data_IF_613041571256
#
_entry.id   IF_613041571256
#
_cell.length_a   1.000
_cell.length_b   1.000
_cell.length_c   1.000
_cell.angle_alpha   90.00
_cell.angle_beta   90.00
_cell.angle_gamma   90.00
#
_symmetry.space_group_name_H-M   'P 1'
#
loop_
_entity.id
_entity.type
_entity.pdbx_description
1 polymer ?
#
# COMPACT_ATOMS: atom_id res chain seq x y z
N UNK A 1 42.34 19.36 -42.20
CA UNK A 1 41.72 18.43 -41.28
C UNK A 1 40.74 19.09 -40.85
N UNK A 2 39.74 18.72 -40.26
CA UNK A 2 38.58 19.24 -39.32
C UNK A 2 38.09 18.26 -38.09
N UNK A 3 38.86 19.01 -36.86
CA UNK A 3 39.21 17.99 -35.85
C UNK A 3 36.93 18.34 -35.34
N UNK A 4 36.44 17.67 -35.51
CA UNK A 4 34.64 17.36 -34.97
C UNK A 4 35.28 17.56 -32.98
N UNK A 5 34.74 18.80 -31.89
CA UNK A 5 34.32 18.35 -31.03
C UNK A 5 33.34 17.04 -30.48
N UNK A 6 33.25 16.30 -30.13
CA UNK A 6 32.75 15.65 -29.83
C UNK A 6 31.75 16.25 -28.25
N UNK A 7 30.48 16.05 -28.49
CA UNK A 7 29.83 17.18 -27.95
C UNK A 7 29.24 15.97 -26.62
N UNK A 8 29.86 16.51 -25.27
CA UNK A 8 28.87 15.50 -24.45
C UNK A 8 27.02 16.15 -24.39
N UNK A 9 26.66 15.14 -24.52
CA UNK A 9 25.13 15.16 -24.34
C UNK A 9 25.00 15.07 -22.79
N UNK A 10 24.70 16.24 -22.38
CA UNK A 10 24.08 15.90 -20.76
C UNK A 10 22.41 15.43 -21.51
N UNK A 11 22.09 14.31 -21.30
CA UNK A 11 20.87 14.15 -20.93
C UNK A 11 20.43 14.37 -19.34
N UNK A 12 19.34 16.07 -19.00
CA UNK A 12 19.28 15.87 -18.21
C UNK A 12 17.96 14.37 -17.86
N UNK A 13 18.74 14.06 -16.52
CA UNK A 13 17.64 13.41 -15.68
C UNK A 13 16.43 14.09 -14.75
N UNK A 14 15.10 13.51 -15.40
CA UNK A 14 13.91 14.25 -14.84
C UNK A 14 14.15 13.82 -13.49
N UNK A 15 13.81 14.87 -11.88
CA UNK A 15 13.73 15.15 -10.91
C UNK A 15 12.24 14.81 -11.31
N UNK A 16 11.89 13.01 -10.87
CA UNK A 16 10.24 12.97 -10.82
C UNK A 16 10.07 13.08 -9.19
N UNK A 17 10.02 14.63 -8.76
CA UNK A 17 9.12 15.18 -7.65
C UNK A 17 7.71 14.71 -7.96
N UNK A 18 6.96 13.35 -7.18
CA UNK A 18 5.68 12.88 -7.35
C UNK A 18 4.41 14.34 -6.86
N UNK A 19 4.54 15.58 -7.51
CA UNK A 19 3.73 16.09 -7.33
C UNK A 19 2.26 15.72 -7.92
N UNK A 20 1.37 15.39 -6.44
CA UNK A 20 0.13 14.98 -6.72
C UNK A 20 -0.89 16.43 -7.27
N UNK A 21 -0.61 16.94 -8.88
CA UNK A 21 -1.67 18.01 -8.67
C UNK A 21 -2.49 17.66 -9.39
N UNK A 22 -3.46 17.89 -8.23
CA UNK A 22 -4.65 18.37 -8.59
C UNK A 22 -5.62 19.07 -9.27
N UNK A 23 -5.41 19.03 -10.95
CA UNK A 23 -5.61 20.17 -11.64
C UNK A 23 -6.64 20.61 -11.47
N UNK A 24 -6.81 22.23 -11.22
CA UNK A 24 -7.92 22.77 -10.82
C UNK A 24 -8.35 23.11 -12.89
N UNK A 25 -9.55 22.72 -12.79
CA UNK A 25 -10.37 22.64 -14.46
C UNK A 25 -10.62 23.87 -14.89
N UNK A 26 -10.00 24.58 -15.52
CA UNK A 26 -9.73 25.98 -15.25
C UNK A 26 -11.17 26.48 -15.83
N UNK A 27 -11.99 27.16 -16.07
CA UNK A 27 -13.43 27.77 -16.15
C UNK A 27 -13.38 28.48 -17.31
N UNK A 28 -14.55 28.00 -18.30
CA UNK A 28 -14.49 28.16 -19.83
C UNK A 28 -15.98 28.63 -20.15
N UNK A 29 -16.98 29.27 -19.26
CA UNK A 29 -18.05 29.66 -19.70
C UNK A 29 -17.69 30.56 -21.13
N UNK A 30 -18.24 30.42 -22.52
CA UNK A 30 -19.28 31.21 -22.08
C UNK A 30 -20.67 30.76 -23.04
N UNK A 31 -21.92 31.22 -22.37
CA UNK A 31 -23.29 31.65 -23.40
C UNK A 31 -24.22 30.56 -24.09
N UNK A 32 -25.22 30.84 -23.43
CA UNK A 32 -26.61 31.09 -24.42
C UNK A 32 -27.13 29.38 -25.26
N UNK A 33 -28.22 29.14 -24.74
CA UNK A 33 -28.83 28.06 -25.38
C UNK A 33 -30.70 28.22 -24.16
N UNK A 34 -31.78 28.95 -24.16
CA UNK A 34 -32.75 28.76 -24.05
C UNK A 34 -33.91 27.34 -23.95
N UNK A 35 -34.18 26.29 -22.94
CA UNK A 35 -35.38 25.84 -23.36
C UNK A 35 -35.65 25.13 -22.27
N UNK A 36 -36.91 25.84 -21.07
CA UNK A 36 -37.84 25.40 -20.47
C UNK A 36 -38.95 24.91 -21.18
N UNK A 37 -40.47 24.08 -20.91
CA UNK A 37 -40.25 23.88 -19.34
C UNK A 37 -41.26 22.41 -18.93
N UNK A 38 -41.07 22.15 -17.95
CA UNK A 38 -42.04 21.53 -16.96
C UNK A 38 -41.87 19.98 -16.95
N UNK A 39 -42.01 19.32 -15.48
CA UNK A 39 -43.47 19.16 -15.07
C UNK A 39 -43.10 18.52 -13.19
N UNK A 40 -44.01 18.95 -12.41
CA UNK A 40 -44.33 19.26 -11.37
C UNK A 40 -45.75 17.95 -10.64
N UNK A 41 -45.18 17.70 -9.62
CA UNK A 41 -45.45 16.40 -8.82
C UNK A 41 -45.21 14.92 -9.07
N UNK A 42 -45.22 14.15 -7.68
CA UNK A 42 -46.16 14.22 -6.93
C UNK A 42 -45.29 13.14 -5.65
N UNK A 43 -45.92 14.16 -4.37
CA UNK A 43 -45.92 13.50 -3.00
C UNK A 43 -46.55 12.08 -2.97
N UNK A 44 -46.42 10.91 -2.70
CA UNK A 44 -47.32 10.41 -1.71
C UNK A 44 -46.63 9.68 -0.52
N UNK A 45 -47.28 9.42 0.42
CA UNK A 45 -46.97 8.70 1.69
C UNK A 45 -48.50 7.48 1.85
N UNK A 46 -47.66 6.07 2.27
CA UNK A 46 -48.40 5.50 1.96
C UNK A 46 -47.48 4.14 2.56
N UNK A 47 -47.42 3.68 3.94
CA UNK A 47 -48.44 3.06 4.59
C UNK A 47 -48.53 1.52 4.88
N UNK A 48 -48.26 0.69 6.25
CA UNK A 48 -48.40 -0.04 6.08
C UNK A 48 -49.04 -1.62 5.51
N UNK A 49 -48.17 -2.84 5.43
CA UNK A 49 -48.71 -3.83 6.47
C UNK A 49 -47.62 -5.04 6.54
N UNK A 50 -47.08 -5.49 8.01
CA UNK A 50 -47.57 -6.35 8.74
C UNK A 50 -47.24 -7.84 9.36
N UNK A 51 -46.80 -8.18 9.53
CA UNK A 51 -46.79 -9.66 10.53
C UNK A 51 -45.09 -10.40 9.91
N UNK A 52 -44.32 -10.24 11.60
CA UNK A 52 -44.59 -11.23 12.59
C UNK A 52 -44.83 -12.42 13.01
N UNK A 53 -43.43 -12.67 13.75
CA UNK A 53 -43.32 -13.64 14.41
C UNK A 53 -41.75 -13.87 15.13
N UNK A 54 -41.33 -13.17 16.09
CA UNK A 54 -41.19 -14.33 17.65
C UNK A 54 -40.36 -15.91 17.25
N UNK A 55 -39.80 -16.27 17.96
CA UNK A 55 -39.16 -15.71 18.98
C UNK A 55 -37.69 -16.79 18.97
N UNK A 56 -36.50 -17.25 19.92
CA UNK A 56 -36.31 -16.23 20.92
C UNK A 56 -35.18 -16.36 21.47
N UNK A 57 -34.50 -15.63 22.54
CA UNK A 57 -32.96 -16.04 23.30
C UNK A 57 -33.70 -16.89 24.58
N UNK A 58 -32.16 -17.18 25.86
CA UNK A 58 -31.36 -17.25 25.76
C UNK A 58 -30.17 -18.31 25.99
N UNK A 59 -28.89 -17.58 26.35
CA UNK A 59 -27.94 -18.63 27.01
C UNK A 59 -26.85 -18.32 27.26
N UNK A 60 -26.77 -17.22 28.79
CA UNK A 60 -25.93 -16.85 29.24
C UNK A 60 -24.93 -18.31 30.23
N UNK A 61 -23.43 -18.17 30.12
CA UNK A 61 -22.75 -18.56 30.62
C UNK A 61 -21.25 -18.63 30.69
N UNK A 62 -21.03 -17.23 31.59
CA UNK A 62 -19.83 -17.26 31.95
C UNK A 62 -19.08 -19.08 32.63
N UNK A 63 -17.92 -19.18 32.87
CA UNK A 63 -17.69 -19.16 34.29
C UNK A 63 -16.17 -18.46 34.78
N UNK A 64 -15.80 -17.95 35.57
CA UNK A 64 -14.51 -17.73 36.13
C UNK A 64 -13.75 -18.93 37.05
N UNK A 65 -12.50 -18.97 37.40
CA UNK A 65 -11.94 -19.31 38.48
C UNK A 65 -10.70 -20.77 37.72
N UNK A 66 -9.40 -20.68 38.22
CA UNK A 66 -9.18 -21.12 39.68
C UNK A 66 -6.95 -20.57 38.49
N UNK A 67 -6.34 -20.41 39.82
CA UNK A 67 -4.97 -20.15 40.37
C UNK A 67 -4.27 -21.73 41.20
N UNK A 68 -3.35 -21.79 40.52
CA UNK A 68 -2.10 -22.93 41.22
C UNK A 68 -1.47 -22.94 40.43
N UNK A 69 -0.28 -22.33 40.65
CA UNK A 69 0.78 -22.88 41.78
C UNK A 69 1.09 -24.03 41.48
N UNK A 70 3.25 -23.85 40.94
CA UNK A 70 3.78 -24.68 41.78
C UNK A 70 5.24 -24.32 40.89
N UNK A 71 5.98 -24.06 41.99
CA UNK A 71 7.45 -24.46 41.69
C UNK A 71 8.18 -25.82 42.02
N UNK A 72 9.35 -26.20 41.02
CA UNK A 72 10.76 -26.16 41.83
C UNK A 72 11.82 -26.31 40.88
N UNK A 73 13.24 -26.59 41.04
CA UNK A 73 14.44 -27.75 41.37
C UNK A 73 14.86 -27.78 39.85
N UNK A 74 15.74 -27.07 39.76
CA UNK A 74 16.97 -27.36 39.06
C UNK A 74 17.52 -28.73 38.71
N UNK A 75 18.54 -29.16 37.88
CA UNK A 75 19.66 -29.54 38.06
C UNK A 75 20.94 -29.31 36.56
N UNK A 76 21.96 -29.14 37.30
CA UNK A 76 23.25 -28.76 36.31
C UNK A 76 23.77 -30.22 36.06
N UNK A 77 24.57 -30.34 34.60
CA UNK A 77 25.15 -30.69 34.01
C UNK A 77 26.56 -29.97 33.21
N UNK A 78 27.94 -30.66 32.86
CA UNK A 78 28.88 -29.75 32.64
C UNK A 78 29.67 -30.73 31.72
N UNK A 79 29.59 -30.69 30.19
CA UNK A 79 30.72 -31.60 29.63
C UNK A 79 31.04 -31.31 28.39
N UNK A 80 31.99 -31.11 27.94
CA UNK A 80 33.14 -31.42 26.59
C UNK A 80 32.46 -30.91 24.87
N UNK A 81 33.08 -29.88 24.79
CA UNK A 81 34.01 -29.67 23.47
C UNK A 81 33.88 -30.24 22.71
N UNK A 82 33.95 -30.26 20.99
CA UNK A 82 33.56 -30.72 20.17
C UNK A 82 33.89 -29.68 18.61
N UNK A 83 34.77 -30.08 17.81
CA UNK A 83 35.00 -29.29 16.67
C UNK A 83 34.32 -29.49 15.84
N UNK A 84 33.72 -28.20 14.66
CA UNK A 84 33.43 -28.04 13.10
C UNK A 84 32.43 -29.55 12.69
N UNK A 85 31.35 -28.83 12.46
CA UNK A 85 30.35 -29.42 12.09
C UNK A 85 29.82 -28.53 11.03
N UNK A 86 29.80 -28.74 9.60
CA UNK A 86 29.85 -27.44 9.13
C UNK A 86 27.85 -27.30 9.16
N UNK A 87 27.49 -25.49 9.38
CA UNK A 87 26.23 -25.52 9.46
C UNK A 87 25.93 -25.36 7.84
N UNK A 88 25.20 -26.35 7.85
CA UNK A 88 24.06 -26.43 6.84
C UNK A 88 22.53 -25.36 7.15
N UNK A 89 22.60 -24.95 6.59
CA UNK A 89 21.11 -23.72 6.78
C UNK A 89 20.44 -24.51 7.73
N UNK A 90 20.25 -23.40 9.01
CA UNK A 90 19.03 -23.99 10.04
C UNK A 90 18.16 -22.64 9.47
N UNK A 91 17.03 -23.48 8.57
CA UNK A 91 15.83 -23.28 8.09
C UNK A 91 15.24 -23.48 9.79
N UNK A 92 15.10 -22.18 10.36
CA UNK A 92 14.73 -22.02 12.06
C UNK A 92 13.25 -21.64 11.59
N UNK A 93 11.86 -21.74 12.00
CA UNK A 93 11.19 -21.18 11.76
C UNK A 93 11.13 -19.77 12.39
N UNK A 94 11.32 -19.15 11.62
CA UNK A 94 11.78 -17.43 12.20
C UNK A 94 10.23 -16.91 11.80
N UNK A 95 10.11 -15.69 12.55
CA UNK A 95 8.64 -15.38 12.69
C UNK A 95 8.98 -14.14 11.59
N UNK A 96 7.90 -14.05 10.44
CA UNK A 96 8.53 -12.28 9.41
C UNK A 96 8.42 -11.54 10.61
N UNK A 97 9.32 -10.47 10.20
CA UNK A 97 9.29 -9.44 10.21
C UNK A 97 10.62 -8.63 9.95
N UNK A 98 11.09 -7.55 10.24
CA UNK A 98 12.35 -7.10 10.74
C UNK A 98 13.81 -7.45 11.89
N UNK A 99 15.03 -7.84 11.30
CA UNK A 99 16.18 -8.03 12.16
C UNK A 99 16.53 -6.82 12.62
N UNK A 100 17.53 -7.12 14.06
CA UNK A 100 18.32 -6.01 14.41
C UNK A 100 19.40 -5.35 13.76
N UNK A 101 19.71 -6.32 12.55
CA UNK A 101 20.47 -5.88 11.14
C UNK A 101 19.69 -4.58 10.82
N UNK A 102 18.43 -4.72 10.45
CA UNK A 102 17.21 -4.01 9.53
C UNK A 102 17.20 -4.86 8.39
N UNK A 103 17.38 -5.82 8.24
CA UNK A 103 16.84 -7.23 7.12
C UNK A 103 15.64 -7.44 7.42
N UNK A 104 15.11 -7.47 6.25
CA UNK A 104 13.37 -8.58 6.19
C UNK A 104 13.37 -9.86 6.29
N UNK A 105 12.93 -10.46 6.53
CA UNK A 105 12.63 -11.88 7.06
C UNK A 105 10.89 -11.68 6.68
N UNK A 106 10.66 -12.68 5.35
CA UNK A 106 9.67 -12.49 4.94
C UNK A 106 9.49 -13.97 4.35
N UNK A 107 7.85 -14.60 4.47
CA UNK A 107 8.35 -15.85 3.34
C UNK A 107 7.67 -15.84 2.23
N UNK A 108 8.07 -16.87 1.51
CA UNK A 108 8.01 -16.97 -0.27
C UNK A 108 7.00 -17.38 -0.42
N UNK A 109 6.23 -16.23 -0.98
CA UNK A 109 4.33 -16.77 -1.65
C UNK A 109 4.57 -17.17 -3.22
N UNK A 110 2.89 -16.94 -3.53
CA UNK A 110 2.00 -17.29 -5.03
C UNK A 110 3.16 -15.91 -5.96
N UNK A 111 3.67 -16.90 -6.91
CA UNK A 111 3.71 -16.06 -8.46
C UNK A 111 2.84 -15.98 -9.49
N UNK A 112 1.53 -16.37 -9.25
CA UNK A 112 0.51 -16.09 -9.91
C UNK A 112 -0.46 -14.78 -9.77
N UNK A 113 -0.59 -14.07 -10.38
CA UNK A 113 -1.33 -12.48 -10.08
C UNK A 113 -2.32 -12.96 -9.59
N UNK A 114 -3.08 -12.55 -8.83
CA UNK A 114 -4.26 -13.09 -7.61
C UNK A 114 -5.76 -12.73 -9.18
N UNK A 115 -6.52 -13.60 -8.94
CA UNK A 115 -7.79 -13.67 -10.58
C UNK A 115 -8.79 -12.85 -9.40
N UNK A 116 -8.45 -12.27 -8.09
CA UNK A 116 -9.47 -11.46 -7.80
C UNK A 116 -8.81 -10.44 -6.15
N UNK A 117 -9.60 -9.87 -5.56
CA UNK A 117 -9.08 -8.99 -4.05
C UNK A 117 -8.31 -10.22 -3.17
N UNK A 118 -7.28 -10.08 -2.97
CA UNK A 118 -7.16 -10.77 -1.72
C UNK A 118 -7.62 -10.43 -0.22
N UNK A 119 -7.37 -11.26 0.63
CA UNK A 119 -8.04 -10.82 1.90
C UNK A 119 -6.97 -9.66 2.96
N UNK A 120 -7.78 -8.46 3.18
CA UNK A 120 -7.25 -7.60 4.29
C UNK A 120 -7.97 -7.95 5.56
N UNK A 121 -6.86 -7.85 6.36
CA UNK A 121 -7.34 -8.25 7.73
C UNK A 121 -7.56 -6.76 8.60
N UNK A 122 -7.09 -5.56 7.96
CA UNK A 122 -7.20 -4.48 8.46
C UNK A 122 -6.96 -3.22 7.26
N UNK A 123 -7.56 -1.93 7.42
CA UNK A 123 -7.19 -0.72 6.50
C UNK A 123 -6.97 -0.04 7.46
N UNK A 124 -5.41 0.42 7.65
CA UNK A 124 -5.10 0.98 8.79
C UNK A 124 -4.79 2.39 8.08
N UNK A 125 -4.76 3.62 8.74
CA UNK A 125 -4.48 4.61 8.28
C UNK A 125 -3.19 5.33 8.63
N UNK A 126 -2.71 5.34 6.84
CA UNK A 126 -1.11 5.91 6.53
C UNK A 126 -1.05 7.85 6.34
N UNK A 127 -1.16 8.73 6.79
CA UNK A 127 -0.78 10.23 6.37
C UNK A 127 -2.58 10.35 5.18
N UNK A 128 -3.04 10.51 6.22
CA UNK A 128 -4.56 10.67 5.57
C UNK A 128 -5.07 9.51 4.65
N UNK A 129 -4.53 8.06 4.23
CA UNK A 129 -4.75 7.53 3.33
C UNK A 129 -4.87 5.75 3.23
N UNK A 130 -6.01 5.16 3.57
CA UNK A 130 -6.37 3.72 3.99
C UNK A 130 -5.53 2.79 3.39
N UNK A 131 -4.33 2.78 3.97
CA UNK A 131 -3.40 0.93 3.42
C UNK A 131 -3.99 0.41 4.19
N UNK A 132 -3.94 -1.05 3.37
CA UNK A 132 -4.37 -2.29 3.90
C UNK A 132 -2.95 -3.36 4.45
N UNK A 133 -3.86 -3.90 5.78
CA UNK A 133 -2.53 -4.91 6.37
C UNK A 133 -3.02 -6.34 6.51
N UNK A 134 -1.81 -7.39 6.40
CA UNK A 134 -2.90 -8.70 6.43
C UNK A 134 -1.53 -9.63 7.14
N UNK A 135 -1.80 -10.28 8.09
CA UNK A 135 -0.83 -11.19 8.61
C UNK A 135 -0.35 -12.47 7.75
N UNK A 136 -0.83 -12.28 6.60
CA UNK A 136 -0.41 -13.36 5.19
C UNK A 136 0.60 -12.61 4.66
N UNK A 137 0.00 -11.32 4.06
CA UNK A 137 1.32 -11.05 3.21
C UNK A 137 1.87 -9.72 3.18
N UNK A 138 1.90 -8.81 4.61
CA UNK A 138 2.60 -8.39 5.19
C UNK A 138 1.55 -6.58 5.23
N UNK A 139 2.14 -5.76 5.82
CA UNK A 139 3.77 -5.54 6.32
C UNK A 139 3.86 -6.46 8.00
N UNK A 140 4.96 -6.81 7.63
CA UNK A 140 5.23 -7.42 8.85
C UNK A 140 6.24 -6.79 9.82
N UNK A 141 6.74 -5.90 9.80
CA UNK A 141 7.08 -4.56 10.48
C UNK A 141 6.69 -3.29 10.27
N UNK A 142 6.37 -2.54 11.26
CA UNK A 142 6.13 -1.29 11.13
C UNK A 142 6.67 -0.56 12.64
N UNK A 143 7.14 0.81 11.92
CA UNK A 143 7.43 2.48 13.15
C UNK A 143 6.93 3.09 12.88
N UNK A 144 5.98 3.41 13.83
CA UNK A 144 4.74 4.25 13.80
C UNK A 144 4.50 4.02 12.09
N UNK A 145 3.83 5.12 11.19
CA UNK A 145 3.49 4.87 9.76
C UNK A 145 4.53 4.33 9.22
N UNK A 146 5.73 4.28 9.61
CA UNK A 146 6.97 3.55 8.23
C UNK A 146 6.63 1.80 8.54
N UNK A 147 5.50 1.14 7.40
CA UNK A 147 6.00 0.02 7.32
C UNK A 147 6.44 -0.63 6.46
N UNK A 148 7.09 -2.02 6.53
CA UNK A 148 8.07 -2.70 5.94
C UNK A 148 7.97 -4.07 6.01
N UNK A 149 8.67 -4.42 5.14
CA UNK A 149 9.00 -6.65 5.01
C UNK A 149 7.07 -6.90 4.75
N UNK A 150 7.04 -6.97 3.61
CA UNK A 150 5.95 -7.70 2.60
C UNK A 150 6.60 -9.03 2.16
N UNK A 151 5.17 -10.06 2.01
CA UNK A 151 5.91 -11.43 1.86
C UNK A 151 6.16 -11.18 0.33
N UNK A 152 7.32 -12.17 -0.33
CA UNK A 152 7.75 -12.15 -1.64
C UNK A 152 6.70 -12.95 -2.68
N UNK A 153 6.15 -12.17 -2.91
CA UNK A 153 4.74 -12.69 -3.48
C UNK A 153 3.91 -11.76 -4.61
N UNK A 154 3.24 -12.39 -5.41
CA UNK A 154 2.45 -11.27 -6.13
C UNK A 154 1.13 -10.36 -5.33
N UNK A 155 0.80 -11.03 -4.33
CA UNK A 155 -0.16 -10.39 -3.53
C UNK A 155 0.38 -9.53 -2.25
N UNK A 156 2.03 -9.72 -1.89
CA UNK A 156 2.52 -9.45 -0.80
C UNK A 156 3.36 -7.93 -1.99
N UNK A 157 3.42 -7.99 -3.16
CA UNK A 157 3.59 -6.72 -3.97
C UNK A 157 2.53 -5.57 -3.84
N UNK A 158 1.81 -6.13 -3.77
CA UNK A 158 0.24 -5.56 -4.29
C UNK A 158 -0.11 -4.68 -2.83
N UNK A 159 0.37 -5.72 -1.75
CA UNK A 159 -0.12 -4.79 -0.12
C UNK A 159 1.15 -3.62 -0.13
N UNK A 160 2.79 -4.27 -0.42
CA UNK A 160 3.68 -2.84 -0.78
C UNK A 160 3.48 -1.98 -1.34
N UNK A 161 2.66 -1.96 -2.34
CA UNK A 161 2.39 -1.12 -3.64
C UNK A 161 1.35 -0.55 -3.23
N UNK A 162 0.25 -0.61 -2.55
CA UNK A 162 -1.27 0.24 -1.49
C UNK A 162 -0.24 1.10 -0.85
N UNK A 163 0.68 0.42 0.32
CA UNK A 163 1.33 1.22 1.09
C UNK A 163 2.01 2.21 0.67
N UNK A 164 3.01 1.66 -0.01
CA UNK A 164 4.05 2.85 -0.58
C UNK A 164 3.25 4.17 -1.14
N UNK A 165 2.00 4.01 -1.80
CA UNK A 165 1.10 4.88 -2.39
C UNK A 165 0.76 6.03 -1.73
N UNK A 166 0.32 5.37 -0.21
CA UNK A 166 0.04 6.19 0.65
C UNK A 166 1.30 7.12 1.48
N UNK A 167 2.17 6.36 1.59
CA UNK A 167 3.03 6.69 2.41
C UNK A 167 4.24 7.44 1.47
N UNK A 168 4.43 7.70 0.41
CA UNK A 168 5.59 8.09 -0.55
C UNK A 168 5.27 9.61 0.00
N UNK A 169 6.70 10.41 0.16
CA UNK A 169 6.45 11.69 0.18
C UNK A 169 5.76 12.17 1.67
N UNK A 170 5.05 11.15 2.60
CA UNK A 170 4.03 11.87 3.70
C UNK A 170 4.48 11.23 4.94
N UNK A 171 5.64 10.56 4.65
CA UNK A 171 5.60 9.36 6.35
C UNK A 171 7.15 9.58 6.22
N UNK A 172 7.93 10.35 7.62
CA UNK A 172 9.44 10.20 7.77
C UNK A 172 10.10 8.90 7.24
N UNK A 173 11.15 8.91 6.34
CA UNK A 173 11.96 7.84 6.39
C UNK A 173 11.22 7.04 5.16
N UNK A 174 10.50 7.19 4.69
CA UNK A 174 9.88 6.53 3.66
C UNK A 174 10.86 6.32 2.67
N UNK A 175 11.48 7.57 2.12
CA UNK A 175 12.66 7.37 1.08
C UNK A 175 13.70 6.91 0.68
N UNK A 176 14.62 6.95 2.56
CA UNK A 176 15.61 6.19 3.05
C UNK A 176 15.40 4.38 2.98
N UNK A 177 13.78 4.11 3.65
CA UNK A 177 13.36 2.33 3.29
C UNK A 177 12.92 1.97 2.08
N UNK A 178 12.48 2.73 1.33
CA UNK A 178 11.58 1.82 -0.38
C UNK A 178 12.81 2.36 -1.39
N UNK A 179 13.39 3.58 -0.91
CA UNK A 179 13.88 3.62 -2.43
C UNK A 179 15.31 2.74 -2.63
N UNK A 180 15.94 2.55 -3.79
CA UNK A 180 17.17 1.96 -4.10
C UNK A 180 18.59 2.55 -3.74
N UNK A 181 19.15 1.97 -3.06
CA UNK A 181 20.66 2.79 -3.02
C UNK A 181 21.36 3.60 -4.38
N UNK A 182 21.07 5.23 -4.11
CA UNK A 182 21.96 6.00 -5.20
C UNK A 182 21.77 7.50 -5.30
N UNK A 183 22.01 8.07 -5.52
CA UNK A 183 22.00 9.83 -5.62
C UNK A 183 20.14 10.00 -5.97
N UNK A 184 19.52 9.44 -6.52
CA UNK A 184 17.92 9.76 -6.87
C UNK A 184 17.16 9.46 -4.92
N UNK A 185 17.86 8.69 -4.29
CA UNK A 185 17.24 8.41 -2.84
C UNK A 185 17.76 9.30 -2.26
N UNK A 186 19.59 9.53 -1.90
CA UNK A 186 20.03 11.12 -1.38
C UNK A 186 19.40 12.26 -1.42
N UNK A 187 18.83 12.58 -3.35
CA UNK A 187 17.91 13.90 -3.36
C UNK A 187 16.50 13.53 -2.55
N UNK A 188 16.02 12.32 -2.85
CA UNK A 188 14.69 12.39 -2.12
C UNK A 188 14.92 12.58 -0.22
N UNK A 189 15.10 12.07 -0.26
CA UNK A 189 15.99 12.03 1.55
C UNK A 189 16.11 13.68 2.03
N UNK A 190 16.75 14.17 0.52
CA UNK A 190 16.77 15.53 1.22
C UNK A 190 16.22 16.42 1.25
N UNK A 191 15.11 16.51 0.09
CA UNK A 191 14.01 17.11 -0.10
C UNK A 191 12.58 16.73 0.96
N UNK A 192 12.41 15.73 1.41
CA UNK A 192 11.57 14.75 2.69
C UNK A 192 11.96 15.73 3.60
N UNK A 193 12.91 16.60 4.08
CA UNK A 193 12.99 17.39 5.12
C UNK A 193 12.32 19.07 4.96
N UNK A 194 11.76 19.21 3.59
CA UNK A 194 11.66 20.27 2.97
C UNK A 194 9.94 20.38 3.00
N UNK A 195 9.50 19.32 2.56
CA UNK A 195 8.07 19.39 2.68
C UNK A 195 6.93 17.53 2.29
N UNK A 196 6.77 17.59 3.99
CA UNK A 196 5.91 16.74 4.15
C UNK A 196 4.59 17.71 4.05
N UNK A 197 3.55 17.67 3.29
CA UNK A 197 2.74 18.29 2.67
C UNK A 197 1.65 18.04 3.18
N UNK A 198 1.01 18.82 4.76
CA UNK A 198 -0.45 18.73 5.70
C UNK A 198 -1.39 18.68 4.32
N UNK A 199 -1.48 17.40 3.89
CA UNK A 199 -2.79 16.89 2.81
C UNK A 199 -4.01 16.68 4.04
N UNK A 200 -4.78 17.49 5.34
CA UNK A 200 -5.61 17.71 5.73
C UNK A 200 -7.03 17.28 5.12
N UNK A 201 -7.26 17.94 4.37
CA UNK A 201 -8.52 18.25 3.56
C UNK A 201 -8.65 16.96 2.59
N UNK A 202 -7.70 16.40 1.91
CA UNK A 202 -7.86 15.59 0.86
C UNK A 202 -8.13 13.73 1.54
N UNK A 203 -8.95 13.04 1.47
CA UNK A 203 -9.24 11.40 1.24
C UNK A 203 -9.23 11.14 0.81
N UNK A 204 -8.15 10.12 0.56
CA UNK A 204 -7.79 8.78 -0.79
C UNK A 204 -8.07 7.70 -0.39
N UNK A 205 -9.64 7.05 -0.96
CA UNK A 205 -10.06 5.69 -0.45
C UNK A 205 -9.58 4.92 -1.61
N UNK A 206 -8.36 3.67 -1.80
CA UNK A 206 -8.24 3.09 -2.43
C UNK A 206 -10.10 2.04 -3.03
N UNK A 207 -9.73 1.82 -4.27
CA UNK A 207 -11.43 1.35 -4.99
C UNK A 207 -10.88 0.27 -5.81
N UNK A 208 -9.46 0.09 -6.60
CA UNK A 208 -9.22 -0.43 -7.32
C UNK A 208 -8.30 -0.89 -7.51
N UNK A 209 -7.58 -2.33 -8.09
CA UNK A 209 -6.16 -2.36 -8.36
C UNK A 209 -5.98 -3.24 -9.66
N UNK A 210 -4.87 -3.14 -10.64
CA UNK A 210 -4.85 -3.83 -11.93
C UNK A 210 -3.04 -4.10 -12.16
N UNK A 211 -3.06 -5.15 -12.19
CA UNK A 211 -1.73 -6.05 -12.47
C UNK A 211 -1.46 -5.90 -14.35
N UNK A 212 -0.66 -4.95 -14.50
CA UNK A 212 0.24 -5.00 -15.34
C UNK A 212 1.34 -6.34 -16.01
N UNK A 213 1.80 -6.16 -14.81
CA UNK A 213 3.32 -7.40 -15.45
C UNK A 213 3.33 -7.85 -13.73
N UNK A 214 4.11 -9.09 -13.14
CA UNK A 214 4.47 -9.68 -12.07
C UNK A 214 5.27 -10.73 -13.00
N UNK A 215 6.65 -10.61 -11.94
CA UNK A 215 7.35 -11.79 -11.52
C UNK A 215 8.21 -11.68 -10.32
N UNK A 216 8.94 -12.47 -9.81
CA UNK A 216 9.15 -12.76 -8.70
C UNK A 216 10.31 -11.32 -8.26
N UNK A 217 10.93 -10.85 -9.18
CA UNK A 217 11.96 -9.79 -8.78
C UNK A 217 11.36 -8.36 -9.15
N UNK A 218 9.66 -8.55 -9.93
CA UNK A 218 9.47 -7.24 -9.98
C UNK A 218 7.67 -7.05 -10.17
N UNK A 219 6.93 -5.96 -9.77
CA UNK A 219 5.65 -5.84 -9.94
C UNK A 219 5.28 -4.43 -10.76
N UNK A 220 4.63 -4.53 -11.48
CA UNK A 220 4.03 -3.01 -12.22
C UNK A 220 2.42 -3.32 -12.07
N UNK A 221 1.54 -2.53 -11.30
CA UNK A 221 0.37 -2.44 -11.37
C UNK A 221 -0.47 -1.25 -11.26
N UNK A 222 -1.31 -0.86 -12.12
CA UNK A 222 -2.10 0.79 -11.48
C UNK A 222 -2.83 0.40 -10.47
N UNK A 223 -2.85 1.67 -9.53
CA UNK A 223 -3.52 1.31 -8.40
C UNK A 223 -4.62 2.62 -8.48
N UNK A 224 -6.50 2.28 -8.39
CA UNK A 224 -7.05 3.65 -8.52
C UNK A 224 -7.43 3.46 -6.93
N UNK A 225 -7.64 5.33 -6.90
CA UNK A 225 -8.26 5.73 -5.45
C UNK A 225 -9.30 6.75 -6.01
N UNK A 226 -10.27 6.52 -4.87
CA UNK A 226 -11.63 7.80 -5.05
C UNK A 226 -10.85 9.06 -4.44
N UNK A 227 -11.24 9.96 -4.62
CA UNK A 227 -10.64 11.40 -4.20
C UNK A 227 -11.70 11.93 -4.15
N UNK A 228 -11.89 12.85 -2.72
CA UNK A 228 -13.36 13.85 -3.12
C UNK A 228 -12.93 15.55 -3.55
N UNK A 229 -13.54 15.89 -4.67
CA UNK A 229 -13.07 17.44 -5.11
C UNK A 229 -14.49 18.23 -4.77
N UNK A 230 -14.22 19.92 -5.45
CA UNK A 230 -15.52 20.16 -4.67
C UNK A 230 -16.57 19.78 -5.71
N UNK A 231 -16.51 19.66 -6.86
CA UNK A 231 -17.65 18.86 -7.74
C UNK A 231 -18.28 17.52 -7.70
N UNK A 232 -17.19 16.78 -6.82
CA UNK A 232 -17.95 14.93 -7.02
C UNK A 232 -16.81 14.36 -5.84
N UNK A 233 -17.11 13.15 -6.20
CA UNK A 233 -15.67 12.35 -6.46
C UNK A 233 -15.33 12.24 -7.76
N UNK A 234 -13.67 11.73 -7.52
CA UNK A 234 -13.27 11.52 -8.98
C UNK A 234 -12.81 9.98 -8.88
N UNK A 235 -12.36 9.42 -9.53
CA UNK A 235 -11.58 8.27 -9.50
C UNK A 235 -10.26 8.67 -10.21
N UNK A 236 -9.28 8.29 -9.47
CA UNK A 236 -7.66 8.72 -10.11
C UNK A 236 -6.41 7.38 -10.03
N UNK A 237 -6.14 6.96 -11.33
CA UNK A 237 -5.08 6.16 -11.49
C UNK A 237 -3.71 6.12 -11.16
N UNK A 238 -2.63 5.26 -10.35
CA UNK A 238 -1.44 5.37 -10.66
C UNK A 238 -0.81 4.29 -11.11
N UNK A 239 0.29 4.31 -11.65
CA UNK A 239 1.32 3.16 -12.15
C UNK A 239 2.27 3.00 -11.01
N UNK A 240 2.09 2.31 -10.12
CA UNK A 240 3.42 1.59 -9.26
C UNK A 240 3.93 0.76 -9.56
N UNK A 241 5.60 1.01 -9.88
CA UNK A 241 6.31 -0.22 -10.13
C UNK A 241 6.94 -0.57 -9.05
N UNK A 242 7.24 -1.84 -8.62
CA UNK A 242 8.09 -2.44 -7.37
C UNK A 242 9.17 -3.40 -8.11
N UNK A 243 10.33 -3.23 -6.90
CA UNK A 243 11.25 -4.22 -7.51
C UNK A 243 11.80 -5.09 -6.34
N UNK A 244 12.18 -6.56 -6.27
CA UNK A 244 12.87 -6.92 -5.29
C UNK A 244 14.31 -6.70 -5.11
N UNK A 245 14.50 -5.94 -3.55
CA UNK A 245 16.26 -5.63 -3.08
C UNK A 245 16.42 -6.39 -2.62
N UNK A 246 16.96 -7.38 -2.63
CA UNK A 246 17.65 -8.52 -1.40
C UNK A 246 16.71 -9.45 -1.01
N UNK A 247 16.25 -8.70 -0.09
CA UNK A 247 15.12 -9.02 1.04
C UNK A 247 13.65 -8.49 1.25
N UNK A 248 13.51 -7.29 0.32
CA UNK A 248 12.10 -6.14 0.41
C UNK A 248 11.85 -6.19 -1.04
N UNK A 249 10.57 -5.76 -0.79
CA UNK A 249 9.81 -4.58 -2.44
C UNK A 249 10.56 -3.79 -2.07
N UNK A 250 11.05 -2.64 -3.32
CA UNK A 250 11.42 -1.52 -3.18
C UNK A 250 10.48 -0.60 -4.44
N UNK A 251 10.95 0.71 -4.87
CA UNK A 251 10.15 1.13 -5.63
C UNK A 251 11.14 1.31 -6.96
N UNK A 252 10.61 0.84 -8.09
CA UNK A 252 11.21 0.73 -9.48
C UNK A 252 11.08 1.97 -9.85
N UNK A 253 12.07 3.06 -9.63
CA UNK A 253 11.32 4.45 -10.36
C UNK A 253 12.08 4.71 -12.04
N UNK A 254 12.55 3.56 -12.86
CA UNK A 254 12.39 3.45 -13.79
C UNK A 254 11.23 3.21 -14.78
N UNK A 255 10.54 2.01 -14.06
CA UNK A 255 8.76 1.84 -14.44
C UNK A 255 7.69 2.43 -13.83
N UNK A 256 8.11 3.00 -12.65
CA UNK A 256 6.94 3.99 -11.65
C UNK A 256 6.19 5.06 -13.22
N UNK A 257 4.71 5.67 -12.49
CA UNK A 257 4.21 6.42 -12.80
C UNK A 257 4.71 7.62 -13.14
N UNK A 258 4.93 8.47 -14.00
CA UNK A 258 5.76 10.05 -13.41
C UNK A 258 4.12 10.30 -13.28
N UNK A 259 3.36 10.30 -13.56
CA UNK A 259 1.95 10.94 -13.31
C UNK A 259 0.95 10.32 -13.33
N UNK A 260 0.11 10.81 -12.27
CA UNK A 260 -1.33 9.78 -12.30
C UNK A 260 -2.24 10.65 -13.11
N UNK A 261 -3.33 10.26 -13.51
CA UNK A 261 -4.38 9.99 -14.45
C UNK A 261 -6.09 9.73 -13.88
N UNK A 262 -6.99 10.16 -14.77
CA UNK A 262 -8.27 10.03 -14.36
C UNK A 262 -8.72 8.58 -14.94
N UNK A 263 -9.97 8.24 -13.92
CA UNK A 263 -10.35 6.89 -14.69
C UNK A 263 -12.04 7.06 -14.34
N UNK A 264 -12.16 7.16 -16.00
CA UNK A 264 -13.99 6.89 -15.96
C UNK A 264 -14.56 6.09 -15.90
N UNK A 265 -13.79 4.95 -15.57
CA UNK A 265 -14.49 3.26 -15.35
C UNK A 265 -13.41 2.44 -14.78
N UNK A 266 -13.53 1.74 -13.62
CA UNK A 266 -13.49 0.56 -13.08
C UNK A 266 -13.24 -0.85 -13.80
N UNK A 267 -14.26 -0.49 -15.45
CA UNK A 267 -14.07 -1.77 -15.79
C UNK A 267 -12.99 -2.40 -16.22
N UNK A 268 -12.35 -3.73 -16.08
CA UNK A 268 -11.05 -4.22 -15.76
C UNK A 268 -9.73 -4.12 -14.82
N UNK A 269 -10.62 -3.48 -13.52
CA UNK A 269 -9.93 -3.28 -12.20
C UNK A 269 -10.54 -4.49 -11.33
N UNK A 270 -9.77 -4.91 -10.78
CA UNK A 270 -10.01 -5.46 -9.54
C UNK A 270 -11.03 -4.83 -8.41
N UNK A 271 -11.79 -5.01 -7.95
CA UNK A 271 -12.19 -3.97 -7.10
C UNK A 271 -11.93 -4.41 -5.43
N UNK A 272 -11.28 -3.31 -5.04
CA UNK A 272 -10.45 -3.61 -3.68
C UNK A 272 -10.61 -2.25 -2.32
N UNK A 273 -10.74 -2.34 -1.81
CA UNK A 273 -11.37 -1.00 -1.04
C UNK A 273 -11.34 -1.05 0.25
N UNK A 274 -11.05 -0.23 1.22
CA UNK A 274 -11.10 0.26 2.47
C UNK A 274 -12.03 1.12 2.28
#
# INVERSE_FOLDING_TARGET
>A
MRSSVIGRSTTAVASALLILALGACGSADPSSGTGEPGSRAQEEQGASDDGGSTAAAPGDAEPEGSEDDATDVAADDRGADGEDAAAKGATGDQTPGRTAGGECVVPEGSSQIPTGPPEVDEWAMVAGTAAPVSAQYGPYAQDGDLWTCYEHSADGALFAAAYYFAASGQVEGVHEEWLPEGDLRDEAIASESEHVQELDDVSMTLVGYRFQTYTADAATMDIVSETTVPEGTANVGIRVALMWDGDRWVADLENFGEEAYSVESLDGYSPWRG
#
